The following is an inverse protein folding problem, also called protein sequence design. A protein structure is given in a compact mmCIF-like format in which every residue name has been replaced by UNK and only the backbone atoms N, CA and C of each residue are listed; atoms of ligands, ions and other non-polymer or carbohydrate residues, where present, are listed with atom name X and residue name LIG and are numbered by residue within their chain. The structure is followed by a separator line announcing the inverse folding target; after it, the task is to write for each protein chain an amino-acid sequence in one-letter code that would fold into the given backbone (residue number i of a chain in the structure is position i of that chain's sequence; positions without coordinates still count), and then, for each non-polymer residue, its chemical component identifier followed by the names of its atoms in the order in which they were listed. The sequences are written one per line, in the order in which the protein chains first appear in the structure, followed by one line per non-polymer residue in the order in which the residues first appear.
data_IF_707724274012
#
_entry.id   IF_707724274012
#
_cell.length_a   1.000
_cell.length_b   1.000
_cell.length_c   1.000
_cell.angle_alpha   90.00
_cell.angle_beta   90.00
_cell.angle_gamma   90.00
#
_symmetry.space_group_name_H-M   'P 1'
#
loop_
_entity.id
_entity.type
_entity.pdbx_description
1 polymer ?
#
# COMPACT_ATOMS: atom_id res chain seq x y z
N UNK A 1 41.55 -0.03 43.61
CA UNK A 1 41.98 -1.65 43.05
C UNK A 1 41.17 -2.88 43.81
N UNK A 2 39.99 -3.49 43.58
CA UNK A 2 39.94 -4.63 44.22
C UNK A 2 38.59 -5.27 43.35
N UNK A 3 39.15 -6.85 43.31
CA UNK A 3 38.93 -7.46 41.88
C UNK A 3 36.79 -7.58 42.31
N UNK A 4 36.53 -8.17 41.03
CA UNK A 4 34.90 -8.29 40.87
C UNK A 4 35.68 -10.05 41.13
N UNK A 5 33.94 -10.78 41.78
CA UNK A 5 34.12 -12.27 42.10
C UNK A 5 34.13 -13.11 40.35
N UNK A 6 34.65 -14.26 40.24
CA UNK A 6 34.18 -14.91 39.07
C UNK A 6 33.31 -16.11 39.57
N UNK A 7 32.47 -16.42 38.45
CA UNK A 7 30.91 -17.08 38.59
C UNK A 7 31.62 -18.84 37.72
N UNK A 8 31.10 -19.76 38.22
CA UNK A 8 29.97 -19.80 39.04
C UNK A 8 30.14 -20.55 40.34
N UNK A 9 28.94 -20.14 41.81
CA UNK A 9 29.14 -21.01 42.67
C UNK A 9 28.97 -22.16 42.64
N UNK A 10 29.39 -23.45 43.33
CA UNK A 10 29.23 -24.98 43.13
C UNK A 10 27.58 -25.34 43.95
N UNK A 11 26.61 -25.69 43.79
CA UNK A 11 25.86 -26.37 45.13
C UNK A 11 25.61 -27.81 45.20
N UNK A 12 26.11 -28.27 46.72
CA UNK A 12 25.93 -29.51 46.98
C UNK A 12 24.75 -30.42 46.33
N UNK A 13 25.14 -31.71 46.03
CA UNK A 13 24.11 -32.89 45.77
C UNK A 13 23.90 -33.50 46.77
N UNK A 14 22.59 -33.28 47.18
CA UNK A 14 21.96 -34.10 47.77
C UNK A 14 20.78 -34.89 47.06
N UNK A 15 20.38 -36.12 47.58
CA UNK A 15 19.38 -37.06 46.50
C UNK A 15 18.56 -37.40 46.90
N UNK A 16 17.20 -36.65 46.00
CA UNK A 16 16.26 -37.52 46.07
C UNK A 16 15.50 -37.06 44.59
N UNK A 17 15.03 -38.71 43.96
CA UNK A 17 14.52 -38.37 42.36
C UNK A 17 13.08 -38.40 42.99
N UNK A 18 12.50 -37.25 42.47
CA UNK A 18 11.05 -37.59 42.05
C UNK A 18 10.68 -39.19 41.00
N UNK A 19 9.65 -39.51 41.08
CA UNK A 19 9.05 -40.52 40.14
C UNK A 19 8.74 -40.04 38.46
N UNK A 20 9.30 -40.47 38.17
CA UNK A 20 8.84 -40.31 36.49
C UNK A 20 7.10 -40.77 36.12
N UNK A 21 6.72 -39.83 35.49
CA UNK A 21 4.95 -40.57 34.67
C UNK A 21 5.41 -41.00 33.99
N UNK A 22 4.84 -42.31 33.88
CA UNK A 22 4.30 -43.98 33.21
C UNK A 22 4.28 -43.01 31.84
N UNK A 23 4.44 -43.60 30.69
CA UNK A 23 4.12 -43.05 29.25
C UNK A 23 3.01 -43.23 28.98
N UNK A 24 1.94 -42.08 28.38
CA UNK A 24 0.84 -41.89 27.51
C UNK A 24 1.61 -42.08 26.31
N UNK A 25 1.26 -43.56 25.77
CA UNK A 25 1.13 -43.39 23.71
C UNK A 25 0.96 -42.26 23.28
N UNK A 26 1.75 -41.20 22.56
CA UNK A 26 1.61 -40.18 21.67
C UNK A 26 0.86 -40.36 20.64
N UNK A 27 -0.45 -40.44 20.29
CA UNK A 27 -0.72 -40.97 19.10
C UNK A 27 -0.55 -39.88 18.53
N UNK A 28 0.08 -40.53 16.94
CA UNK A 28 0.50 -39.68 16.40
C UNK A 28 -0.86 -38.07 16.00
N UNK A 29 -0.88 -37.48 15.82
CA UNK A 29 -2.36 -36.30 15.29
C UNK A 29 -1.86 -36.57 14.03
N UNK A 30 -3.18 -36.98 13.42
CA UNK A 30 -2.55 -36.50 11.82
C UNK A 30 -2.19 -35.42 11.21
N UNK A 31 -1.39 -35.62 10.00
CA UNK A 31 -0.71 -34.70 9.75
C UNK A 31 -1.98 -33.15 9.46
N UNK A 32 -1.48 -32.02 9.96
CA UNK A 32 -2.58 -31.04 9.63
C UNK A 32 -2.13 -30.97 8.03
N UNK A 33 -3.91 -31.43 7.48
CA UNK A 33 -3.78 -30.75 5.78
C UNK A 33 -3.30 -29.32 6.04
N UNK A 34 -2.26 -29.15 5.65
CA UNK A 34 -1.71 -27.58 5.47
C UNK A 34 -3.11 -27.48 3.94
N UNK A 35 -4.33 -26.71 4.30
CA UNK A 35 -4.81 -26.10 3.63
C UNK A 35 -4.89 -25.67 2.42
N UNK A 36 -5.06 -26.29 0.64
CA UNK A 36 -4.25 -25.65 -0.15
C UNK A 36 -4.12 -24.37 0.01
N UNK A 37 -2.85 -23.83 0.15
CA UNK A 37 -2.59 -22.48 0.43
C UNK A 37 -2.22 -22.07 -1.73
N UNK A 38 -3.05 -22.45 -2.35
CA UNK A 38 -2.35 -22.61 -3.77
C UNK A 38 -4.51 -21.84 -4.56
N UNK A 39 -4.28 -20.78 -4.39
CA UNK A 39 -5.45 -19.93 -5.37
C UNK A 39 -4.94 -20.47 -6.94
N UNK A 40 -4.91 -21.76 -7.33
CA UNK A 40 -4.28 -21.96 -8.25
C UNK A 40 -2.80 -21.73 -8.82
N UNK A 41 -1.92 -22.62 -9.70
CA UNK A 41 -1.13 -22.45 -10.04
C UNK A 41 -1.02 -21.02 -11.16
N UNK A 42 -2.38 -20.61 -11.15
CA UNK A 42 -2.86 -19.37 -12.44
C UNK A 42 -2.58 -17.99 -11.91
N UNK A 43 -2.24 -17.68 -10.44
CA UNK A 43 -2.44 -16.32 -10.35
C UNK A 43 -1.01 -15.17 -10.75
N UNK A 44 -0.07 -16.08 -10.87
CA UNK A 44 1.24 -15.57 -12.29
C UNK A 44 0.72 -15.44 -13.74
N UNK A 45 -0.01 -16.08 -14.06
CA UNK A 45 -0.61 -16.40 -15.54
C UNK A 45 -1.79 -14.73 -15.79
N UNK A 46 -2.62 -14.88 -14.63
CA UNK A 46 -3.38 -14.43 -14.74
C UNK A 46 -2.75 -12.51 -14.81
N UNK A 47 -1.97 -12.49 -13.61
CA UNK A 47 -1.37 -11.16 -13.25
C UNK A 47 -0.19 -11.07 -14.50
N UNK A 48 -0.09 -11.62 -15.26
CA UNK A 48 0.68 -11.22 -16.79
C UNK A 48 -0.27 -10.58 -17.65
N UNK A 49 -1.23 -11.55 -17.98
CA UNK A 49 -2.58 -10.75 -18.52
C UNK A 49 -3.01 -9.69 -18.36
N UNK A 50 -3.14 -9.49 -17.70
CA UNK A 50 -3.54 -8.45 -16.26
C UNK A 50 -2.66 -6.99 -17.48
N UNK A 51 -1.71 -7.35 -16.64
CA UNK A 51 0.03 -6.19 -17.00
C UNK A 51 -0.25 -5.99 -18.62
N UNK A 52 -0.35 -7.10 -19.68
CA UNK A 52 -0.30 -6.70 -20.88
C UNK A 52 -1.76 -5.74 -21.48
N UNK A 53 -3.02 -6.34 -20.52
CA UNK A 53 -3.63 -5.56 -20.97
C UNK A 53 -3.76 -4.42 -20.81
N UNK A 54 -3.16 -4.22 -19.57
CA UNK A 54 -2.83 -2.73 -19.37
C UNK A 54 -1.33 -1.63 -19.96
N UNK A 55 -1.09 -2.30 -20.61
CA UNK A 55 0.24 -2.03 -21.32
C UNK A 55 -0.36 -1.60 -22.98
N UNK A 56 -1.36 -2.17 -23.44
CA UNK A 56 -2.30 -2.22 -24.59
C UNK A 56 -3.07 -1.39 -24.23
N UNK A 57 -3.81 -0.81 -23.31
CA UNK A 57 -4.20 0.19 -22.56
C UNK A 57 -3.87 1.89 -22.63
N UNK A 58 -2.24 1.81 -23.07
CA UNK A 58 -1.28 2.55 -23.11
C UNK A 58 -0.10 3.05 -21.72
N UNK A 59 -0.62 2.13 -20.92
CA UNK A 59 0.40 2.26 -19.67
C UNK A 59 1.84 2.23 -20.38
N UNK A 60 2.71 2.48 -20.65
CA UNK A 60 4.13 2.83 -20.81
C UNK A 60 5.20 2.56 -20.37
N UNK A 61 4.87 2.75 -18.87
CA UNK A 61 6.26 3.01 -17.62
C UNK A 61 6.76 1.43 -17.42
N UNK A 62 7.80 0.98 -17.49
CA UNK A 62 7.90 -0.17 -17.43
C UNK A 62 8.42 -0.93 -15.98
N UNK A 63 8.40 0.57 -15.06
CA UNK A 63 8.87 -0.04 -13.69
C UNK A 63 6.98 -0.17 -12.89
N UNK A 64 6.28 0.71 -13.52
CA UNK A 64 4.80 0.41 -12.87
C UNK A 64 4.02 -0.64 -13.30
N UNK A 65 4.71 -0.92 -14.58
CA UNK A 65 4.08 -2.54 -15.04
C UNK A 65 4.96 -3.64 -14.78
N UNK A 66 6.12 -3.58 -14.09
CA UNK A 66 6.48 -3.95 -12.98
C UNK A 66 5.92 -4.48 -11.81
N UNK A 67 5.90 -3.46 -11.19
CA UNK A 67 5.43 -2.92 -9.90
C UNK A 67 3.68 -4.18 -9.63
N UNK A 68 2.99 -3.83 -10.89
CA UNK A 68 1.68 -3.97 -11.03
C UNK A 68 1.62 -5.73 -10.88
N UNK A 69 2.17 -6.37 -11.89
CA UNK A 69 2.64 -7.72 -12.31
C UNK A 69 3.45 -8.40 -10.74
N UNK A 70 4.21 -7.84 -9.95
CA UNK A 70 4.77 -8.45 -8.62
C UNK A 70 3.37 -8.51 -7.54
N UNK A 71 2.87 -7.43 -7.45
CA UNK A 71 2.09 -7.25 -6.19
C UNK A 71 0.55 -8.32 -6.38
N UNK A 72 0.66 -8.91 -5.86
CA UNK A 72 -0.78 -10.23 -5.77
C UNK A 72 -2.10 -9.12 -5.30
N UNK A 73 -2.24 -8.52 -5.99
CA UNK A 73 -3.77 -7.79 -6.29
C UNK A 73 -4.68 -8.32 -4.81
N UNK A 74 -4.96 -9.97 -5.42
CA UNK A 74 -5.86 -10.62 -4.91
C UNK A 74 -6.09 -11.21 -2.94
N UNK A 75 -5.08 -10.34 -2.68
CA UNK A 75 -4.62 -10.98 -1.19
C UNK A 75 -4.92 -9.21 -0.61
N UNK A 76 -5.75 -8.41 -1.01
CA UNK A 76 -5.79 -7.28 -0.51
C UNK A 76 -8.10 -7.07 -0.83
N UNK A 77 -8.33 -8.09 -1.50
CA UNK A 77 -9.88 -8.38 -1.68
C UNK A 77 -10.29 -9.52 -0.89
N UNK A 78 -12.02 -9.71 -0.70
CA UNK A 78 -12.52 -10.50 -0.02
C UNK A 78 -11.94 -11.80 -0.68
N UNK A 79 -12.36 -12.76 0.13
CA UNK A 79 -12.20 -14.32 -0.89
C UNK A 79 -13.30 -14.89 -1.95
N UNK A 80 -13.99 -14.61 -1.90
CA UNK A 80 -15.66 -14.13 -2.78
C UNK A 80 -15.56 -13.57 -3.71
N UNK A 81 -13.74 -12.66 -3.73
CA UNK A 81 -13.51 -11.50 -4.76
C UNK A 81 -12.56 -11.77 -5.73
N UNK A 82 -11.74 -13.24 -5.60
CA UNK A 82 -10.45 -13.23 -5.56
C UNK A 82 -10.63 -13.54 -7.03
N UNK A 83 -11.29 -14.28 -7.51
CA UNK A 83 -11.71 -14.86 -9.13
C UNK A 83 -11.87 -13.34 -9.99
N UNK A 84 -12.24 -11.84 -9.62
CA UNK A 84 -12.17 -10.86 -10.56
C UNK A 84 -11.26 -9.57 -9.58
N UNK A 85 -10.11 -10.23 -8.87
CA UNK A 85 -9.05 -9.46 -8.61
C UNK A 85 -8.24 -8.88 -9.48
N UNK A 86 -8.28 -9.58 -10.65
CA UNK A 86 -7.60 -9.13 -11.80
C UNK A 86 -8.27 -8.79 -12.91
N UNK A 87 -9.18 -8.55 -12.87
CA UNK A 87 -10.73 -8.22 -13.85
C UNK A 87 -10.63 -6.44 -13.61
N UNK A 88 -10.40 -5.95 -14.87
CA UNK A 88 -10.08 -4.10 -14.64
C UNK A 88 -11.37 -3.13 -14.00
N UNK A 89 -11.71 -4.36 -12.63
CA UNK A 89 -12.87 -3.34 -12.59
C UNK A 89 -12.40 -2.68 -10.89
N UNK A 90 -13.34 -2.24 -10.01
CA UNK A 90 -13.20 -1.59 -8.65
C UNK A 90 -14.17 -2.77 -8.23
N UNK A 91 -13.81 -3.12 -6.49
CA UNK A 91 -14.28 -4.21 -5.68
C UNK A 91 -14.43 -3.47 -4.31
N UNK A 92 -15.81 -4.09 -3.74
CA UNK A 92 -15.67 -3.44 -2.38
C UNK A 92 -14.57 -4.22 -1.61
N UNK A 93 -14.25 -3.52 -0.48
CA UNK A 93 -13.24 -3.72 0.51
C UNK A 93 -13.71 -3.44 1.85
N UNK A 94 -15.22 -3.50 2.34
CA UNK A 94 -16.02 -2.94 3.35
C UNK A 94 -16.06 -1.31 3.92
N UNK A 95 -16.46 -1.31 4.73
CA UNK A 95 -16.94 0.39 5.60
C UNK A 95 -17.04 1.33 4.21
N UNK A 96 -17.77 0.79 3.04
CA UNK A 96 -18.43 1.72 2.14
C UNK A 96 -17.20 2.24 0.84
N UNK A 97 -15.77 1.26 1.27
CA UNK A 97 -14.68 1.84 -0.05
C UNK A 97 -14.71 0.47 -0.92
N UNK A 98 -14.02 0.99 -1.93
CA UNK A 98 -13.62 0.00 -2.82
C UNK A 98 -12.25 0.23 -3.19
N UNK A 99 -11.41 -0.82 -3.76
CA UNK A 99 -10.17 -1.12 -4.42
C UNK A 99 -9.98 -0.13 -5.94
N UNK A 100 -9.67 0.26 -6.19
CA UNK A 100 -9.77 1.55 -7.80
C UNK A 100 -9.20 0.02 -8.68
N UNK A 101 -9.92 -0.04 -9.78
CA UNK A 101 -9.41 -0.52 -10.89
C UNK A 101 -7.91 -0.74 -11.37
N UNK A 102 -7.41 -1.66 -11.22
CA UNK A 102 -5.86 -1.61 -12.07
C UNK A 102 -5.38 -0.73 -12.89
N UNK A 103 -6.32 -0.28 -14.00
CA UNK A 103 -6.42 0.40 -14.71
C UNK A 103 -5.82 1.46 -14.08
N UNK A 104 -6.19 2.05 -13.71
CA UNK A 104 -6.58 3.49 -12.43
C UNK A 104 -5.45 3.68 -11.87
N UNK A 105 -5.24 2.29 -11.20
CA UNK A 105 -4.12 2.63 -10.37
C UNK A 105 -2.89 2.64 -11.00
N UNK A 106 -2.50 1.65 -11.94
CA UNK A 106 -1.48 1.75 -12.94
C UNK A 106 -1.17 3.24 -13.25
N UNK A 107 -1.95 3.85 -14.26
CA UNK A 107 -2.51 4.96 -15.09
C UNK A 107 -2.04 6.22 -14.15
N UNK A 108 -2.25 6.18 -12.84
CA UNK A 108 -1.86 7.37 -11.83
C UNK A 108 -1.10 7.32 -11.17
N UNK A 109 0.10 6.12 -11.17
CA UNK A 109 1.54 6.33 -10.60
C UNK A 109 2.25 6.18 -11.75
N UNK A 110 1.68 6.37 -13.00
CA UNK A 110 2.61 6.61 -14.35
C UNK A 110 2.22 8.24 -14.19
N UNK A 111 1.29 9.15 -13.88
CA UNK A 111 1.13 10.03 -13.68
C UNK A 111 2.15 10.66 -12.87
N UNK A 112 1.73 10.60 -12.10
CA UNK A 112 2.94 10.93 -10.61
C UNK A 112 4.78 10.35 -10.69
N UNK A 113 5.21 9.30 -11.55
CA UNK A 113 6.20 8.99 -11.69
C UNK A 113 6.55 9.84 -13.01
N UNK A 114 5.84 10.03 -14.22
CA UNK A 114 6.05 10.57 -15.39
C UNK A 114 7.71 10.85 -15.82
N UNK A 115 8.44 9.65 -15.65
CA UNK A 115 9.92 9.79 -16.02
C UNK A 115 11.23 10.49 -14.91
N UNK A 116 10.33 11.03 -13.82
CA UNK A 116 11.24 11.50 -12.70
C UNK A 116 11.45 10.50 -11.60
N UNK A 117 12.51 10.05 -11.69
CA UNK A 117 13.31 8.63 -11.01
C UNK A 117 14.87 9.47 -10.80
N UNK A 118 15.26 8.97 -9.35
CA UNK A 118 16.45 8.29 -9.01
C UNK A 118 17.42 7.80 -9.70
N UNK A 119 18.43 7.57 -9.49
CA UNK A 119 19.77 6.96 -10.49
C UNK A 119 19.63 4.86 -10.08
N UNK A 120 18.38 4.97 -8.65
CA UNK A 120 17.55 3.71 -8.63
C UNK A 120 16.92 3.58 -9.40
N UNK A 121 16.10 4.25 -10.10
CA UNK A 121 15.16 3.88 -10.32
C UNK A 121 13.97 4.19 -9.71
N UNK A 122 13.63 4.74 -8.76
CA UNK A 122 13.34 5.36 -7.83
C UNK A 122 12.41 6.40 -7.57
N UNK A 123 10.83 6.83 -7.49
CA UNK A 123 10.71 8.38 -7.11
C UNK A 123 11.15 8.12 -6.01
N UNK A 124 10.97 9.88 -5.15
CA UNK A 124 11.19 10.64 -4.14
C UNK A 124 10.23 9.93 -2.40
N UNK A 125 10.19 10.73 -1.71
CA UNK A 125 9.25 10.05 -0.87
C UNK A 125 7.98 10.71 -1.08
N UNK A 126 6.97 9.87 -1.29
CA UNK A 126 5.86 9.30 -2.10
C UNK A 126 4.50 9.41 -0.56
N UNK A 127 3.63 10.28 -0.30
CA UNK A 127 2.68 10.71 0.59
C UNK A 127 1.39 10.10 -0.48
N UNK A 128 0.33 9.07 0.12
CA UNK A 128 -0.88 8.60 -0.41
C UNK A 128 -1.83 8.41 0.57
N UNK A 129 -2.92 9.45 -0.15
CA UNK A 129 -4.07 10.16 0.36
C UNK A 129 -5.03 8.67 0.66
N UNK A 130 -5.99 8.34 1.35
CA UNK A 130 -6.55 7.17 1.00
C UNK A 130 -5.89 6.00 1.02
N UNK A 131 -5.28 4.82 2.22
CA UNK A 131 -4.94 3.76 2.21
C UNK A 131 -5.60 2.42 1.50
N UNK A 132 -6.60 2.45 1.90
CA UNK A 132 -7.92 1.79 1.83
C UNK A 132 -7.29 0.27 2.42
N UNK A 133 -7.48 -0.66 1.56
CA UNK A 133 -6.84 -1.96 1.61
C UNK A 133 -5.30 -1.88 1.55
N UNK A 134 -4.57 -1.35 1.06
CA UNK A 134 -3.16 -1.35 1.11
C UNK A 134 -3.01 -1.65 -0.32
N UNK A 135 -3.23 -1.57 -1.08
CA UNK A 135 -3.08 -2.60 -2.45
C UNK A 135 -2.30 -1.00 -3.16
N UNK A 136 -2.28 -0.20 -3.18
CA UNK A 136 -2.19 0.98 -3.86
C UNK A 136 -0.61 1.51 -3.33
N UNK A 137 -0.15 1.39 -1.85
CA UNK A 137 0.54 1.43 -1.19
C UNK A 137 1.96 0.60 -1.17
N UNK A 138 1.40 -0.84 -1.78
CA UNK A 138 2.05 -1.89 -1.82
C UNK A 138 3.07 -1.55 -3.32
N UNK A 139 2.10 -1.28 -4.01
CA UNK A 139 2.27 -1.02 -5.56
C UNK A 139 3.64 0.33 -5.60
N UNK A 140 3.15 1.52 -5.16
CA UNK A 140 4.03 2.36 -4.34
C UNK A 140 5.19 1.88 -3.94
N UNK A 141 5.25 1.44 -3.15
CA UNK A 141 6.43 0.66 -2.26
C UNK A 141 7.63 0.12 -3.06
N UNK A 142 7.26 -0.28 -4.18
CA UNK A 142 7.87 -0.99 -5.06
C UNK A 142 8.82 0.25 -6.35
N UNK A 143 8.31 1.55 -6.12
CA UNK A 143 8.38 2.27 -7.39
C UNK A 143 8.94 3.61 -6.78
N UNK A 144 8.62 3.89 -5.42
CA UNK A 144 9.28 5.17 -4.85
C UNK A 144 10.08 4.65 -3.46
N UNK A 145 11.03 5.75 -2.85
CA UNK A 145 11.91 5.45 -1.90
C UNK A 145 11.41 5.42 -0.36
N UNK A 146 10.47 6.16 -0.66
CA UNK A 146 9.20 5.83 1.08
C UNK A 146 7.70 6.38 0.65
N UNK A 147 7.15 5.44 1.07
CA UNK A 147 5.60 5.81 1.46
C UNK A 147 5.03 6.00 2.32
N UNK A 148 4.52 7.26 2.25
CA UNK A 148 3.83 7.54 3.84
C UNK A 148 2.30 7.52 3.42
N UNK A 149 1.21 6.30 3.84
CA UNK A 149 -0.36 6.03 3.64
C UNK A 149 -0.91 6.70 4.63
N UNK A 150 -2.02 7.41 4.27
CA UNK A 150 -3.01 8.10 5.41
C UNK A 150 -3.93 7.25 5.04
N UNK A 151 -4.84 7.29 6.60
CA UNK A 151 -5.98 6.02 6.30
C UNK A 151 -6.83 7.06 7.43
N UNK A 152 -7.71 7.30 6.94
CA UNK A 152 -9.16 8.27 8.24
C UNK A 152 -10.04 6.88 9.05
N UNK A 153 -10.02 5.47 8.14
CA UNK A 153 -11.42 4.79 8.47
C UNK A 153 -10.05 3.72 9.63
N UNK A 154 -10.57 3.57 10.78
CA UNK A 154 -9.57 2.51 11.53
C UNK A 154 -9.79 1.47 11.57
N UNK A 155 -10.80 0.61 10.82
CA UNK A 155 -11.08 -0.19 10.64
C UNK A 155 -10.33 -0.87 9.16
N UNK A 156 -10.03 -0.01 8.28
CA UNK A 156 -9.34 -0.12 6.99
C UNK A 156 -8.18 0.17 7.32
N UNK A 157 -7.63 1.07 7.72
CA UNK A 157 -5.97 1.35 8.81
C UNK A 157 -5.30 0.06 9.24
N UNK A 158 -5.95 -0.90 9.89
CA UNK A 158 -5.69 -2.01 10.26
C UNK A 158 -6.14 -3.17 9.47
N UNK A 159 -7.05 -3.03 8.54
CA UNK A 159 -6.71 -4.21 7.53
C UNK A 159 -5.92 -4.53 6.17
N UNK A 160 -5.33 -2.85 6.37
CA UNK A 160 -3.94 -2.40 5.42
C UNK A 160 -3.16 -3.23 5.98
N UNK A 161 -2.92 -2.70 7.40
CA UNK A 161 -1.38 -3.35 8.19
C UNK A 161 -1.15 -4.94 7.70
N UNK A 162 -2.87 -5.71 8.37
CA UNK A 162 -2.56 -6.96 8.17
C UNK A 162 -2.31 -7.71 6.30
N UNK A 163 -2.85 -6.98 5.70
CA UNK A 163 -2.62 -7.51 4.15
C UNK A 163 -1.43 -6.79 3.53
N UNK A 164 -0.82 -6.02 4.35
CA UNK A 164 0.77 -5.85 3.89
C UNK A 164 1.87 -5.76 4.78
N UNK A 165 1.63 -6.76 5.99
CA UNK A 165 2.62 -7.72 6.72
C UNK A 165 3.52 -8.58 6.17
N UNK A 166 2.65 -9.63 5.52
CA UNK A 166 3.48 -10.22 4.63
C UNK A 166 4.54 -9.92 3.60
N UNK A 167 4.00 -9.06 2.91
CA UNK A 167 4.75 -8.04 1.53
C UNK A 167 6.34 -7.95 2.63
N UNK A 168 6.65 -7.01 3.69
CA UNK A 168 7.65 -6.88 4.41
C UNK A 168 8.42 -5.70 3.35
N UNK A 169 7.38 -4.61 3.22
CA UNK A 169 7.97 -3.64 2.28
C UNK A 169 8.41 -2.64 3.92
N UNK A 170 9.52 -2.41 3.98
CA UNK A 170 10.16 -1.58 4.96
C UNK A 170 9.67 -0.26 4.33
N UNK A 171 10.13 0.43 3.59
CA UNK A 171 9.54 1.33 3.50
C UNK A 171 7.76 2.19 3.08
N UNK A 172 6.89 1.10 3.89
CA UNK A 172 6.02 1.64 3.37
C UNK A 172 5.07 2.21 5.19
N UNK A 173 4.85 3.06 4.93
CA UNK A 173 4.68 3.64 6.29
C UNK A 173 2.65 4.08 6.40
N UNK A 174 2.37 3.16 7.50
CA UNK A 174 0.85 3.87 7.48
C UNK A 174 0.80 4.49 8.73
N UNK A 175 -0.54 5.06 8.21
CA UNK A 175 -0.47 6.22 9.17
C UNK A 175 -2.30 6.49 9.32
N UNK A 176 -2.47 6.54 10.81
CA UNK A 176 -3.77 6.75 11.24
C UNK A 176 -4.16 8.16 11.20
N UNK A 177 -5.00 8.51 10.44
CA UNK A 177 -5.43 10.58 10.69
C UNK A 177 -6.01 11.11 8.92
N UNK A 178 -6.25 12.50 9.06
CA UNK A 178 -6.89 13.18 8.14
C UNK A 178 -5.51 13.37 7.17
N UNK A 179 -6.53 12.36 5.49
CA UNK A 179 -5.70 12.73 4.65
C UNK A 179 -5.53 14.10 4.39
N UNK A 180 -6.57 15.11 4.31
CA UNK A 180 -6.58 16.62 4.13
C UNK A 180 -5.33 17.38 4.50
N UNK A 181 -4.70 17.03 6.18
CA UNK A 181 -4.02 17.65 6.61
C UNK A 181 -2.34 16.81 6.06
N UNK A 182 -2.68 15.96 5.01
CA UNK A 182 -1.16 15.34 5.01
C UNK A 182 -0.47 14.93 6.08
N UNK A 183 0.77 14.49 6.05
CA UNK A 183 1.77 14.67 7.05
C UNK A 183 3.34 15.67 6.95
N UNK A 184 3.33 16.30 7.88
CA UNK A 184 4.36 17.27 7.08
C UNK A 184 5.27 16.86 7.85
N UNK A 185 5.74 15.76 8.44
CA UNK A 185 7.13 15.31 9.25
C UNK A 185 7.37 13.85 8.37
N UNK A 186 6.71 13.82 6.94
CA UNK A 186 7.57 13.16 6.21
C UNK A 186 7.81 14.16 4.23
N UNK A 187 7.38 15.61 4.37
CA UNK A 187 7.56 16.29 3.99
C UNK A 187 8.97 17.08 3.59
N UNK A 188 9.37 17.31 2.77
CA UNK A 188 8.61 17.06 1.08
C UNK A 188 8.72 16.00 0.56
N UNK A 189 6.99 16.16 -0.49
CA UNK A 189 7.21 14.96 -1.19
C UNK A 189 7.79 14.91 -2.36
N UNK A 190 8.07 14.23 -3.32
CA UNK A 190 8.50 14.13 -4.62
C UNK A 190 7.02 13.56 -5.32
N UNK A 191 6.34 13.36 -4.99
CA UNK A 191 4.82 13.65 -4.98
C UNK A 191 3.70 12.94 -4.12
N UNK A 192 1.98 13.53 -4.41
CA UNK A 192 1.38 12.61 -3.62
C UNK A 192 0.32 12.35 -4.57
N UNK A 193 -0.45 11.42 -4.09
CA UNK A 193 -1.21 10.12 -5.06
C UNK A 193 -2.74 10.16 -3.96
N UNK A 194 -3.98 10.64 -4.16
CA UNK A 194 -4.98 10.50 -3.46
C UNK A 194 -6.04 9.24 -4.32
N UNK A 195 -6.65 8.18 -3.42
CA UNK A 195 -7.32 7.65 -3.87
C UNK A 195 -8.72 8.07 -3.30
N UNK A 196 -9.16 9.19 -3.03
CA UNK A 196 -10.59 9.47 -2.77
C UNK A 196 -10.47 10.90 -3.38
N UNK A 197 -11.53 11.51 -3.96
CA UNK A 197 -11.53 12.43 -4.53
C UNK A 197 -12.62 14.06 -4.08
N UNK A 198 -12.22 15.29 -3.74
CA UNK A 198 -12.28 15.97 -3.31
C UNK A 198 -13.09 17.17 -4.75
N UNK A 199 -13.22 18.85 -3.98
CA UNK A 199 -14.16 19.81 -4.92
C UNK A 199 -12.19 20.44 -5.08
N UNK A 200 -11.60 20.43 -4.11
CA UNK A 200 -10.76 21.14 -4.16
C UNK A 200 -9.03 20.24 -3.39
N UNK A 201 -8.29 20.64 -4.78
CA UNK A 201 -6.63 20.03 -3.97
C UNK A 201 -6.49 20.82 -2.24
N UNK A 202 -5.97 19.99 -1.27
CA UNK A 202 -5.99 20.52 -0.44
C UNK A 202 -4.65 21.55 0.13
N UNK A 203 -4.47 22.92 0.28
CA UNK A 203 -3.59 23.65 0.14
C UNK A 203 -2.13 22.75 1.08
N UNK A 204 -2.59 22.07 2.05
CA UNK A 204 -1.63 21.24 3.05
C UNK A 204 -0.64 20.45 1.77
N UNK A 205 -1.13 20.18 0.73
CA UNK A 205 -0.55 19.10 0.29
C UNK A 205 0.27 19.81 -1.15
N UNK A 206 -0.07 21.02 -1.53
CA UNK A 206 0.80 21.98 -2.43
C UNK A 206 2.21 22.29 -1.54
N UNK A 207 1.52 23.01 0.09
CA UNK A 207 2.94 23.51 0.66
C UNK A 207 3.60 22.09 0.91
N UNK A 208 3.40 21.09 1.28
CA UNK A 208 4.24 19.97 1.44
C UNK A 208 4.82 18.90 -0.07
N UNK A 209 5.01 19.11 -0.46
CA UNK A 209 5.37 19.01 -1.69
C UNK A 209 6.38 19.56 -2.39
N UNK A 210 7.13 18.62 -2.68
CA UNK A 210 8.88 19.56 -3.32
C UNK A 210 8.52 20.16 -4.82
N UNK A 211 9.49 21.24 -4.79
CA UNK A 211 9.60 21.71 -6.29
C UNK A 211 10.02 20.80 -7.28
N UNK A 212 9.55 20.64 -8.50
CA UNK A 212 9.59 19.15 -9.00
C UNK A 212 8.45 18.45 -8.80
N UNK A 213 7.56 18.26 -8.01
CA UNK A 213 6.79 16.98 -7.26
C UNK A 213 5.95 16.95 -8.14
N UNK A 214 4.99 16.43 -8.15
CA UNK A 214 3.25 16.02 -8.57
C UNK A 214 2.28 16.05 -7.67
N UNK A 215 1.54 15.89 -7.75
CA UNK A 215 0.05 15.69 -7.24
C UNK A 215 -0.64 14.93 -8.09
N UNK A 216 -1.42 13.63 -7.92
CA UNK A 216 -2.34 13.32 -8.71
C UNK A 216 -3.24 12.72 -7.83
N UNK A 217 -4.56 13.40 -8.20
CA UNK A 217 -5.83 13.17 -7.56
C UNK A 217 -6.88 13.37 -8.17
N UNK A 218 -8.56 12.51 -8.01
CA UNK A 218 -9.36 12.92 -8.52
C UNK A 218 -10.02 14.29 -8.00
N UNK A 219 -10.63 15.22 -8.86
CA UNK A 219 -10.97 16.01 -8.25
C UNK A 219 -12.86 16.05 -8.95
N UNK A 220 -13.43 16.82 -8.04
CA UNK A 220 -14.82 17.17 -8.73
C UNK A 220 -14.73 18.89 -9.22
N UNK A 221 -15.32 18.42 -11.13
CA UNK A 221 -15.19 19.53 -11.73
C UNK A 221 -16.62 20.67 -11.12
N UNK A 222 -16.75 21.07 -11.57
CA UNK A 222 -17.81 22.66 -11.74
C UNK A 222 -18.72 22.14 -13.02
N UNK A 223 -18.70 21.20 -13.26
CA UNK A 223 -19.55 20.29 -14.01
C UNK A 223 -20.55 19.17 -13.21
N UNK A 224 -19.89 18.80 -11.95
CA UNK A 224 -20.11 17.77 -11.24
C UNK A 224 -19.50 16.52 -11.37
N UNK A 225 -18.91 16.20 -12.67
CA UNK A 225 -18.23 15.35 -13.17
C UNK A 225 -16.65 15.00 -11.98
N UNK A 226 -16.37 13.78 -12.01
CA UNK A 226 -15.00 13.72 -11.25
C UNK A 226 -14.16 13.12 -12.67
N UNK A 227 -12.59 14.22 -12.24
CA UNK A 227 -11.72 13.88 -13.30
C UNK A 227 -10.41 13.58 -12.42
N UNK A 228 -8.98 12.92 -13.45
CA UNK A 228 -8.12 12.75 -12.67
C UNK A 228 -7.06 14.17 -12.88
N UNK A 229 -6.74 15.20 -11.97
CA UNK A 229 -5.81 15.93 -11.95
C UNK A 229 -4.48 15.91 -11.86
N UNK A 230 -4.15 16.47 -12.07
CA UNK A 230 -2.33 16.26 -12.06
C UNK A 230 -1.68 17.69 -11.80
N UNK A 231 -1.31 18.43 -10.66
CA UNK A 231 -0.61 19.61 -10.01
C UNK A 231 1.18 19.42 -10.13
N UNK A 232 1.57 20.09 -10.82
CA UNK A 232 3.00 19.84 -10.81
C UNK A 232 3.56 21.61 -10.22
N UNK A 233 3.97 21.05 -9.39
CA UNK A 233 5.11 22.26 -8.27
C UNK A 233 6.34 23.25 -8.69
N UNK A 234 6.20 23.69 -9.77
CA UNK A 234 7.93 24.64 -10.05
C UNK A 234 8.22 25.40 -8.88
N UNK A 235 9.11 26.20 -9.46
CA UNK A 235 9.95 27.14 -8.49
C UNK A 235 8.58 28.52 -7.88
N UNK A 236 8.19 28.62 -8.92
CA UNK A 236 7.39 30.01 -8.57
C UNK A 236 5.94 30.07 -8.89
N UNK A 237 5.30 28.92 -9.16
CA UNK A 237 4.27 28.26 -9.64
C UNK A 237 3.70 26.86 -9.61
N UNK A 238 2.48 26.59 -9.37
CA UNK A 238 1.35 25.32 -9.83
C UNK A 238 1.09 25.50 -11.04
N UNK A 239 1.42 23.96 -11.63
CA UNK A 239 0.39 24.16 -12.50
C UNK A 239 -0.33 22.89 -12.70
N UNK A 240 -1.83 23.60 -12.75
CA UNK A 240 -2.88 22.27 -13.06
C UNK A 240 -3.28 22.02 -14.03
N UNK A 241 -3.42 20.55 -14.50
CA UNK A 241 -4.22 19.64 -15.57
C UNK A 241 -4.97 19.13 -15.63
N UNK A 242 -6.14 18.98 -16.27
CA UNK A 242 -7.23 18.34 -16.13
C UNK A 242 -7.07 17.34 -17.14
N UNK A 243 -7.68 15.54 -16.95
CA UNK A 243 -7.11 14.69 -17.68
C UNK A 243 -8.42 13.91 -17.87
N UNK A 244 -8.11 12.72 -17.73
CA UNK A 244 -9.66 11.69 -18.22
C UNK A 244 -10.80 11.92 -17.29
N UNK A 245 -12.08 11.41 -17.15
CA UNK A 245 -12.76 11.14 -16.96
C UNK A 245 -12.42 9.82 -15.32
N UNK A 246 -13.08 9.67 -14.25
CA UNK A 246 -12.95 8.72 -13.21
C UNK A 246 -13.83 8.80 -11.98
N UNK A 247 -14.01 7.96 -11.56
CA UNK A 247 -15.02 7.67 -10.14
C UNK A 247 -14.04 6.72 -9.18
N UNK A 248 -14.14 8.01 -8.02
CA UNK A 248 -13.47 7.91 -6.69
C UNK A 248 -14.46 8.00 -5.51
N UNK A 249 -14.75 7.78 -4.69
CA UNK A 249 -15.07 7.64 -3.16
C UNK A 249 -14.42 9.10 -3.05
N UNK A 250 -15.39 10.18 -2.37
CA UNK A 250 -15.28 11.65 -1.25
C UNK A 250 -14.55 11.67 -0.85
N UNK A 251 -13.35 12.47 -0.90
CA UNK A 251 -12.80 12.78 0.18
C UNK A 251 -13.17 13.58 1.23
N UNK A 252 -12.88 13.25 2.81
CA UNK A 252 -13.51 13.55 3.48
C UNK A 252 -12.75 13.70 5.12
N UNK A 253 -13.07 15.03 5.63
CA UNK A 253 -11.95 15.55 6.34
C UNK A 253 -12.18 14.32 7.95
N UNK A 254 -11.58 14.23 9.17
CA UNK A 254 -11.93 13.66 10.41
C UNK A 254 -11.10 12.37 9.87
N UNK A 255 -11.04 11.68 11.14
CA UNK A 255 -10.83 10.08 11.50
C UNK A 255 -12.46 9.71 11.72
N UNK A 256 -12.33 8.37 11.67
CA UNK A 256 -13.77 7.37 11.90
C UNK A 256 -13.25 6.22 12.06
#
# INVERSE_FOLDING_TARGET
MSRRPSFPARLPEDGTRPPQPRGSASVPLPPQRVAPAGVGLDSQAIRTRMVQKLAAQGVGDPRVLGAMGAVERHRFVDSALVNQAYEDTSLPIGLGQTISKPSVVARMIELLLAGRTDAQGRLGRVLEVGTGCGYQAAVLGLVASEVYSVERLRGLHDKARDNLRPFRLPNVHLLFGDGMAGYAKGAPYAGIIAAAGGEAIPQTWTDQLAVGGRIVAPMVLATGQQALVVVEKTAGQLKQTVLESVHFVPLKSGVA
#
